data_IF_485810710332
#
_entry.id   IF_485810710332
#
_cell.length_a   1.000
_cell.length_b   1.000
_cell.length_c   1.000
_cell.angle_alpha   90.00
_cell.angle_beta   90.00
_cell.angle_gamma   90.00
#
_symmetry.space_group_name_H-M   'P 1'
#
loop_
_entity.id
_entity.type
_entity.pdbx_description
1 polymer ?
#
# COMPACT_ATOMS: atom_id res chain seq x y z
N UNK A 1 15.61 -13.18 -9.66
CA UNK A 1 14.18 -12.88 -8.65
C UNK A 1 13.62 -11.57 -9.80
N UNK A 2 12.36 -11.64 -10.41
CA UNK A 2 12.26 -10.90 -11.37
C UNK A 2 11.08 -9.72 -10.29
N UNK A 3 11.32 -8.38 -11.77
CA UNK A 3 10.16 -7.40 -11.04
C UNK A 3 8.60 -8.12 -10.98
N UNK A 4 8.64 -8.63 -12.23
CA UNK A 4 6.87 -9.57 -12.42
C UNK A 4 6.59 -10.15 -10.92
N UNK A 5 7.63 -10.99 -10.66
CA UNK A 5 7.62 -11.89 -9.45
C UNK A 5 7.27 -11.08 -7.88
N UNK A 6 7.55 -9.79 -7.76
CA UNK A 6 7.37 -8.98 -6.80
C UNK A 6 6.63 -8.70 -6.99
N UNK A 7 5.62 -7.70 -8.02
CA UNK A 7 4.65 -7.95 -7.69
C UNK A 7 3.52 -8.51 -7.81
N UNK A 8 3.83 -9.84 -8.11
CA UNK A 8 2.80 -11.09 -8.26
C UNK A 8 2.60 -11.34 -7.06
N UNK A 9 4.07 -11.36 -6.01
CA UNK A 9 3.68 -11.77 -4.70
C UNK A 9 3.11 -10.99 -4.00
N UNK A 10 3.52 -9.48 -4.02
CA UNK A 10 2.35 -8.34 -3.31
C UNK A 10 1.14 -8.90 -3.40
N UNK A 11 0.93 -9.03 -4.70
CA UNK A 11 -0.53 -9.19 -5.02
C UNK A 11 -1.59 -10.01 -4.00
N UNK A 12 -0.58 -11.13 -3.93
CA UNK A 12 -1.16 -12.62 -2.82
C UNK A 12 -1.48 -11.94 -1.91
N UNK A 13 -0.92 -10.56 -1.45
CA UNK A 13 -1.61 -9.82 0.17
C UNK A 13 -2.84 -8.77 0.24
N UNK A 14 -3.27 -9.09 -1.16
CA UNK A 14 -4.51 -8.02 -1.68
C UNK A 14 -5.42 -8.79 -0.57
N UNK A 15 -6.16 -7.92 -0.03
CA UNK A 15 -7.45 -8.21 1.03
C UNK A 15 -6.79 -8.27 2.76
N UNK A 16 -5.77 -8.65 2.95
CA UNK A 16 -5.19 -8.76 4.04
C UNK A 16 -4.99 -7.90 5.24
N UNK A 17 -5.79 -8.23 6.61
CA UNK A 17 -6.29 -7.12 7.38
C UNK A 17 -5.20 -6.23 7.52
N UNK A 18 -5.21 -5.02 8.07
CA UNK A 18 -3.92 -4.29 8.57
C UNK A 18 -4.22 -4.51 10.02
N UNK A 19 -2.94 -4.73 10.47
CA UNK A 19 -2.51 -5.24 12.12
C UNK A 19 -0.83 -4.95 12.51
N UNK A 20 -0.61 -3.49 12.91
CA UNK A 20 0.46 -3.05 13.48
C UNK A 20 1.33 -3.95 13.48
N UNK A 21 2.51 -3.52 12.89
CA UNK A 21 3.53 -4.94 13.23
C UNK A 21 3.00 -6.51 12.52
N UNK A 22 2.15 -6.37 12.27
CA UNK A 22 2.07 -8.29 11.58
C UNK A 22 2.45 -8.21 10.61
N UNK A 23 3.00 -9.82 10.70
CA UNK A 23 3.61 -10.20 9.11
C UNK A 23 2.84 -11.86 8.99
N UNK A 24 1.72 -11.57 8.71
CA UNK A 24 0.95 -12.93 8.54
C UNK A 24 0.22 -12.65 7.36
N UNK A 25 0.08 -13.16 6.10
CA UNK A 25 -0.77 -13.04 5.15
C UNK A 25 -1.89 -13.46 5.00
N UNK A 26 -3.04 -13.17 4.88
CA UNK A 26 -4.52 -13.34 5.18
C UNK A 26 -4.98 -13.00 6.50
N UNK A 27 -3.83 -12.57 7.46
CA UNK A 27 -4.62 -12.57 9.08
C UNK A 27 -4.26 -10.93 9.64
N UNK A 28 -2.90 -10.75 9.00
CA UNK A 28 -2.22 -9.03 9.59
C UNK A 28 -1.28 -8.56 9.03
N UNK A 29 -1.01 -7.18 8.64
CA UNK A 29 0.39 -7.03 7.86
C UNK A 29 0.34 -5.60 8.09
N UNK A 30 1.27 -4.37 8.35
CA UNK A 30 1.56 -3.39 8.25
C UNK A 30 1.99 -3.03 7.07
N UNK A 31 2.37 -1.93 7.21
CA UNK A 31 3.02 -1.31 5.38
C UNK A 31 4.51 -1.60 5.27
N UNK A 32 5.12 -1.47 6.49
CA UNK A 32 6.54 -2.64 6.66
C UNK A 32 6.20 -3.94 6.49
N UNK A 33 5.64 -4.55 6.87
CA UNK A 33 5.27 -6.25 7.43
C UNK A 33 5.08 -6.71 5.64
N UNK A 34 4.14 -6.14 4.72
CA UNK A 34 4.40 -6.29 3.71
C UNK A 34 5.76 -6.24 3.10
N UNK A 35 6.02 -5.41 3.14
CA UNK A 35 7.31 -5.55 2.57
C UNK A 35 8.44 -6.67 2.54
N UNK A 36 8.47 -6.82 4.47
CA UNK A 36 9.19 -7.87 5.00
C UNK A 36 9.05 -9.24 4.58
N UNK A 37 7.62 -9.74 4.52
CA UNK A 37 6.92 -10.43 4.32
C UNK A 37 6.74 -10.96 3.08
N UNK A 38 6.97 -10.11 1.98
CA UNK A 38 6.98 -10.14 0.23
C UNK A 38 8.38 -10.77 0.09
N UNK A 39 9.77 -10.01 0.59
CA UNK A 39 11.24 -9.81 0.61
C UNK A 39 11.52 -11.87 1.25
N UNK A 40 10.92 -11.80 2.12
CA UNK A 40 11.23 -13.10 2.61
C UNK A 40 10.26 -14.26 2.10
N UNK A 41 9.45 -14.07 1.26
CA UNK A 41 8.64 -15.03 0.54
C UNK A 41 9.69 -15.62 -0.68
N UNK A 42 10.38 -14.50 -0.83
CA UNK A 42 11.35 -14.56 -2.59
C UNK A 42 12.63 -15.07 -1.87
N UNK A 43 13.13 -15.16 -0.86
CA UNK A 43 14.49 -15.92 -0.35
C UNK A 43 15.28 -14.53 0.29
N UNK A 44 14.94 -13.70 0.47
CA UNK A 44 15.50 -12.61 0.86
C UNK A 44 15.61 -12.09 2.49
N UNK A 45 16.72 -12.36 3.23
CA UNK A 45 16.69 -12.26 4.79
C UNK A 45 17.24 -10.91 4.92
N UNK A 46 15.74 -10.56 5.53
CA UNK A 46 15.33 -9.32 6.31
C UNK A 46 15.41 -9.48 7.31
N UNK A 47 16.12 -8.69 8.40
CA UNK A 47 16.38 -7.90 9.64
C UNK A 47 14.90 -7.41 10.04
N UNK A 48 14.05 -8.54 10.32
CA UNK A 48 12.61 -7.58 11.08
C UNK A 48 12.75 -7.13 11.90
N UNK A 49 13.02 -5.79 12.33
CA UNK A 49 12.38 -4.76 13.55
C UNK A 49 11.03 -4.58 13.70
N UNK A 50 10.53 -5.09 14.65
CA UNK A 50 9.27 -5.38 15.32
C UNK A 50 9.16 -4.17 16.64
N UNK A 51 10.40 -3.40 17.02
CA UNK A 51 9.64 -2.52 18.32
C UNK A 51 9.83 -1.03 17.80
N UNK A 52 9.54 -0.93 16.58
CA UNK A 52 9.16 0.20 16.15
C UNK A 52 8.03 1.27 16.85
N UNK A 53 7.67 1.96 17.45
CA UNK A 53 6.47 2.91 18.30
C UNK A 53 5.66 2.62 16.72
N UNK A 54 4.43 3.09 17.30
CA UNK A 54 3.25 3.55 16.66
C UNK A 54 3.24 5.16 15.97
N UNK A 55 3.95 5.87 16.84
CA UNK A 55 4.61 6.64 16.50
C UNK A 55 5.52 7.00 15.48
N UNK A 56 5.56 7.79 14.24
CA UNK A 56 6.68 7.74 13.11
C UNK A 56 7.67 7.64 13.88
N UNK A 57 8.92 6.96 13.74
CA UNK A 57 10.14 7.06 13.74
C UNK A 57 11.10 7.01 12.20
N UNK A 58 10.26 8.29 11.82
CA UNK A 58 10.86 8.42 10.25
C UNK A 58 12.19 8.15 9.85
N UNK A 59 13.39 7.89 11.09
CA UNK A 59 14.55 8.02 10.80
C UNK A 59 15.16 6.58 10.96
N UNK A 60 14.47 5.47 11.88
CA UNK A 60 15.10 4.16 12.08
C UNK A 60 14.13 3.06 10.51
N UNK A 61 12.87 3.80 10.25
CA UNK A 61 12.40 3.10 8.58
C UNK A 61 13.36 3.25 8.11
N UNK A 62 14.03 4.87 7.28
CA UNK A 62 14.73 5.17 6.29
C UNK A 62 15.79 4.32 6.60
N UNK A 63 16.53 3.92 7.99
CA UNK A 63 17.78 3.14 7.87
C UNK A 63 17.43 1.91 7.49
N UNK A 64 16.28 1.35 7.74
CA UNK A 64 16.09 0.10 7.83
C UNK A 64 16.14 -0.48 6.01
N UNK A 65 15.33 0.83 4.96
CA UNK A 65 15.26 0.23 4.30
C UNK A 65 16.65 0.52 2.99
N UNK A 66 17.45 1.30 3.75
CA UNK A 66 18.73 1.44 3.24
C UNK A 66 19.58 0.40 3.49
N UNK A 67 19.67 -0.66 4.69
CA UNK A 67 20.00 -1.47 4.77
C UNK A 67 20.03 -2.68 4.02
N UNK A 68 18.76 -2.54 3.54
CA UNK A 68 17.84 -4.02 2.52
C UNK A 68 17.76 -3.58 1.50
N UNK A 69 17.44 -2.47 0.69
CA UNK A 69 17.28 -1.89 -0.06
C UNK A 69 18.53 -0.84 -0.91
N UNK A 70 18.57 -0.68 -2.11
CA UNK A 70 19.03 0.10 -2.92
C UNK A 70 18.08 1.76 -3.22
N UNK A 71 18.39 2.77 -2.82
CA UNK A 71 17.68 4.32 -3.09
C UNK A 71 18.08 4.39 -4.68
N UNK A 72 16.88 4.86 -4.78
CA UNK A 72 16.94 5.26 -6.81
C UNK A 72 16.32 6.79 -6.60
N UNK A 73 16.60 7.51 -7.58
CA UNK A 73 15.99 8.78 -7.97
C UNK A 73 14.08 8.00 -8.76
N UNK A 74 13.19 8.81 -7.71
CA UNK A 74 11.76 8.77 -8.08
C UNK A 74 11.35 8.22 -9.24
N UNK A 75 12.15 9.30 -10.27
CA UNK A 75 11.40 9.16 -12.03
C UNK A 75 11.99 7.66 -12.25
N UNK A 76 13.08 6.97 -11.28
CA UNK A 76 13.37 5.88 -12.13
C UNK A 76 12.88 4.19 -11.92
N UNK A 77 12.15 5.33 -10.33
CA UNK A 77 11.26 3.77 -10.31
C UNK A 77 9.90 3.13 -10.81
N UNK A 78 10.34 1.95 -11.25
CA UNK A 78 9.31 0.88 -12.00
C UNK A 78 8.56 0.02 -11.48
N UNK A 79 7.60 -0.92 -11.69
CA UNK A 79 7.18 -1.83 -11.33
C UNK A 79 8.21 -3.10 -10.18
N UNK A 80 7.71 -3.16 -9.28
CA UNK A 80 8.43 -3.83 -8.18
C UNK A 80 9.61 -2.98 -7.14
N UNK A 81 9.39 -1.81 -7.40
CA UNK A 81 10.35 -0.90 -6.86
C UNK A 81 9.15 -0.71 -5.33
N UNK A 82 9.98 0.02 -4.56
CA UNK A 82 9.35 0.42 -3.21
C UNK A 82 9.25 1.81 -3.33
N UNK A 83 8.09 2.54 -2.87
CA UNK A 83 8.05 3.84 -2.46
C UNK A 83 8.03 4.20 -1.18
N UNK A 84 8.81 4.99 -0.28
CA UNK A 84 9.05 5.70 1.00
C UNK A 84 7.76 7.09 0.87
N UNK A 85 6.91 7.22 1.66
CA UNK A 85 5.44 8.06 1.36
C UNK A 85 5.53 9.09 2.79
N UNK A 86 4.84 9.75 2.61
CA UNK A 86 4.68 10.72 4.03
C UNK A 86 2.94 10.48 4.01
N UNK A 87 2.82 10.13 5.14
CA UNK A 87 1.18 10.10 5.68
C UNK A 87 1.36 11.17 7.02
N UNK A 88 0.59 12.17 7.25
CA UNK A 88 0.40 13.42 7.82
C UNK A 88 1.85 13.96 7.99
N UNK A 89 2.49 13.63 6.96
CA UNK A 89 3.74 14.87 6.63
C UNK A 89 5.11 14.27 7.14
N UNK A 90 4.70 12.93 7.94
CA UNK A 90 5.52 12.08 8.41
C UNK A 90 6.34 11.07 7.23
N UNK A 91 7.35 10.50 6.94
CA UNK A 91 7.83 9.76 6.10
C UNK A 91 7.67 7.84 6.71
N UNK A 92 6.48 7.48 6.89
CA UNK A 92 6.54 6.04 7.41
C UNK A 92 5.51 5.29 6.77
N UNK A 93 5.14 5.26 6.01
CA UNK A 93 4.43 4.37 4.77
C UNK A 93 5.03 4.29 3.73
N UNK A 94 5.00 2.72 3.14
CA UNK A 94 5.81 1.92 2.16
C UNK A 94 4.34 1.39 1.36
N UNK A 95 4.98 1.36 -0.02
CA UNK A 95 4.32 0.72 -1.45
C UNK A 95 4.91 0.14 -2.00
N UNK A 96 4.92 -0.80 -2.81
CA UNK A 96 5.10 -1.69 -3.68
C UNK A 96 4.85 -1.02 -5.05
N UNK A 97 5.68 -0.25 -6.11
CA UNK A 97 5.11 -0.03 -7.33
C UNK A 97 4.41 -1.00 -8.25
N UNK A 98 3.77 -0.97 -9.02
CA UNK A 98 3.00 -2.03 -9.64
C UNK A 98 2.37 -1.59 -10.91
N UNK A 99 2.15 -2.12 -12.18
CA UNK A 99 1.26 -1.43 -13.17
C UNK A 99 0.27 -1.20 -13.36
N UNK A 100 -0.33 -1.04 -12.16
CA UNK A 100 -1.47 -1.00 -12.50
C UNK A 100 -2.54 -1.94 -11.78
N UNK A 101 -3.63 -1.62 -10.99
CA UNK A 101 -5.27 -2.46 -11.39
C UNK A 101 -6.63 -1.64 -12.27
N UNK A 102 -7.44 -2.35 -13.31
CA UNK A 102 -8.08 -1.49 -12.83
C UNK A 102 -9.26 -1.24 -11.82
N UNK A 103 -9.24 0.11 -11.80
CA UNK A 103 -9.21 0.85 -9.98
C UNK A 103 -10.90 -0.06 -9.73
N UNK A 104 -11.33 -0.86 -9.04
CA UNK A 104 -12.26 -1.04 -7.65
C UNK A 104 -12.61 0.39 -6.83
N UNK A 105 -13.76 1.30 -7.33
CA UNK A 105 -13.62 2.94 -6.67
C UNK A 105 -13.75 2.83 -5.18
N UNK A 106 -12.38 3.61 -4.49
CA UNK A 106 -12.34 3.91 -3.57
C UNK A 106 -13.60 4.57 -3.28
N UNK A 107 -14.16 4.47 -2.14
CA UNK A 107 -15.67 4.81 -1.53
C UNK A 107 -15.12 6.10 -0.99
N UNK A 108 -15.44 7.06 -2.16
CA UNK A 108 -15.51 8.35 -1.49
C UNK A 108 -15.34 8.44 0.17
N UNK A 109 -14.35 9.33 1.02
CA UNK A 109 -14.08 10.04 2.14
C UNK A 109 -15.17 10.14 3.09
N UNK A 110 -16.41 10.59 2.62
CA UNK A 110 -17.44 10.99 3.42
C UNK A 110 -18.43 9.34 3.54
N UNK A 111 -18.38 8.17 2.84
CA UNK A 111 -18.87 7.09 2.97
C UNK A 111 -18.26 6.13 3.73
N UNK A 112 -17.31 6.37 4.36
CA UNK A 112 -16.42 5.82 5.50
C UNK A 112 -17.02 5.89 6.40
N UNK A 113 -17.80 5.15 7.35
CA UNK A 113 -18.52 5.76 8.60
C UNK A 113 -17.42 6.12 9.51
N UNK A 114 -17.98 7.64 10.12
CA UNK A 114 -16.47 8.15 11.59
C UNK A 114 -16.60 6.89 12.89
N UNK A 115 -15.17 6.88 12.85
CA UNK A 115 -15.06 6.34 14.36
C UNK A 115 -16.09 6.75 15.09
N UNK A 116 -16.80 5.96 16.12
CA UNK A 116 -17.60 6.28 16.55
C UNK A 116 -16.76 5.96 18.04
N UNK A 117 -16.96 7.24 18.84
CA UNK A 117 -16.58 6.48 20.64
C UNK A 117 -17.18 5.60 21.26
N UNK A 118 -17.30 4.45 21.30
CA UNK A 118 -17.88 4.00 22.21
C UNK A 118 -17.39 4.01 24.05
N UNK A 119 -19.04 3.86 24.67
CA UNK A 119 -18.71 3.95 25.92
C UNK A 119 -17.85 2.56 26.25
N UNK A 120 -16.45 3.29 26.77
CA UNK A 120 -15.57 2.42 27.13
C UNK A 120 -14.28 2.73 26.61
N UNK A 121 -14.10 3.84 26.02
CA UNK A 121 -13.12 5.16 25.12
C UNK A 121 -12.03 3.79 23.99
N UNK A 122 -12.67 2.62 23.79
CA UNK A 122 -12.48 1.55 22.42
C UNK A 122 -13.52 2.42 20.72
N UNK A 123 -12.83 2.91 20.07
CA UNK A 123 -13.24 3.13 18.84
C UNK A 123 -13.79 1.75 18.14
N UNK A 124 -15.26 1.87 17.57
CA UNK A 124 -15.63 0.88 17.09
C UNK A 124 -16.46 1.63 15.93
N UNK A 125 -16.62 0.60 14.50
CA UNK A 125 -17.08 1.06 12.81
C UNK A 125 -18.78 1.19 13.38
N UNK A 126 -19.00 2.32 13.40
CA UNK A 126 -20.45 2.33 13.28
C UNK A 126 -21.51 1.55 11.94
N UNK A 127 -22.82 1.45 12.37
CA UNK A 127 -23.45 0.72 11.50
C UNK A 127 -23.37 1.64 9.68
N UNK A 128 -23.62 1.08 8.84
CA UNK A 128 -23.79 1.55 7.06
C UNK A 128 -24.96 1.95 7.16
N UNK A 129 -24.78 3.35 6.56
CA UNK A 129 -26.38 4.13 6.64
C UNK A 129 -27.30 2.88 5.53
N UNK A 130 -29.02 2.79 5.89
CA UNK A 130 -29.53 1.98 4.68
C UNK A 130 -28.87 2.44 3.15
N UNK A 131 -28.79 1.30 2.07
CA UNK A 131 -28.14 1.92 0.68
C UNK A 131 -29.45 2.72 0.05
N UNK A 132 -28.92 4.20 -0.10
CA UNK A 132 -29.74 5.01 -0.81
C UNK A 132 -30.06 4.02 -2.49
N UNK A 133 -30.89 4.50 -2.97
CA UNK A 133 -31.32 3.32 -4.38
C UNK A 133 -30.19 4.17 -5.25
N UNK A 134 -29.41 3.24 -5.55
CA UNK A 134 -28.47 3.19 -6.73
C UNK A 134 -28.98 3.14 -8.00
N UNK A 135 -29.87 4.54 -8.21
CA UNK A 135 -30.11 4.20 -9.84
C UNK A 135 -28.82 3.89 -10.58
N UNK A 136 -29.96 2.27 -11.70
CA UNK A 136 -28.77 1.87 -12.63
C UNK A 136 -28.07 2.95 -13.43
N UNK A 137 -26.87 3.15 -13.80
CA UNK A 137 -26.26 3.66 -14.31
C UNK A 137 -25.86 2.59 -15.46
N UNK A 138 -26.66 2.96 -16.65
CA UNK A 138 -26.38 1.92 -18.27
C UNK A 138 -24.60 2.02 -18.34
N UNK A 139 -24.81 0.73 -19.51
CA UNK A 139 -23.33 0.39 -19.30
C UNK A 139 -22.39 1.18 -21.02
N UNK A 140 -23.00 2.14 -21.14
CA UNK A 140 -22.94 2.91 -22.11
C UNK A 140 -21.92 4.09 -22.09
N UNK A 141 -21.47 4.80 -21.85
CA UNK A 141 -20.76 5.77 -21.65
C UNK A 141 -19.26 5.63 -21.02
N UNK A 142 -18.51 4.22 -20.85
CA UNK A 142 -16.95 4.02 -20.88
C UNK A 142 -16.06 4.05 -21.83
N UNK A 143 -16.54 5.22 -22.72
CA UNK A 143 -15.75 5.42 -23.82
C UNK A 143 -14.91 6.29 -24.06
N UNK A 144 -13.18 6.00 -24.71
CA UNK A 144 -12.32 7.08 -24.78
C UNK A 144 -11.24 7.22 -23.83
N UNK A 145 -10.37 6.42 -23.99
CA UNK A 145 -9.09 6.38 -23.38
C UNK A 145 -7.96 5.56 -23.12
N UNK A 146 -7.30 4.14 -24.39
CA UNK A 146 -6.55 3.87 -24.56
C UNK A 146 -5.37 4.69 -24.67
N UNK A 147 -4.77 4.78 -23.19
CA UNK A 147 -3.53 5.54 -23.00
C UNK A 147 -2.61 4.77 -21.95
N UNK A 148 -1.31 4.93 -22.58
CA UNK A 148 -0.11 4.04 -21.46
C UNK A 148 -0.82 3.61 -20.20
N UNK A 149 0.34 2.48 -19.98
CA UNK A 149 0.16 2.13 -18.24
C UNK A 149 0.37 3.00 -17.38
N UNK A 150 -1.12 3.07 -16.73
CA UNK A 150 -1.27 3.99 -15.38
C UNK A 150 -0.43 3.07 -14.32
N UNK A 151 0.44 3.64 -13.76
CA UNK A 151 1.47 3.07 -12.52
C UNK A 151 0.23 2.71 -11.49
N UNK A 152 0.61 1.65 -10.84
CA UNK A 152 -0.37 1.89 -9.56
C UNK A 152 0.54 1.45 -8.16
N UNK A 153 0.06 1.48 -7.46
CA UNK A 153 0.79 1.06 -5.70
C UNK A 153 0.11 0.25 -5.41
N UNK A 154 0.85 -0.97 -4.65
CA UNK A 154 0.38 -2.22 -3.73
C UNK A 154 0.85 -2.02 -2.28
N UNK A 155 0.09 -1.81 -1.52
CA UNK A 155 0.27 -1.25 -0.10
C UNK A 155 -1.00 -1.46 0.91
N UNK A 156 -0.51 -1.76 1.95
CA UNK A 156 -1.21 -1.53 3.71
C UNK A 156 -1.80 -0.17 4.02
N UNK A 157 -3.01 -0.52 3.55
CA UNK A 157 -3.54 1.21 3.86
C UNK A 157 -4.91 1.14 4.95
N UNK A 158 -4.08 1.94 6.01
CA UNK A 158 -4.85 1.75 7.26
C UNK A 158 -6.51 2.50 7.47
N UNK A 159 -6.52 3.56 6.49
CA UNK A 159 -8.43 3.85 6.56
C UNK A 159 -8.98 2.77 5.97
N UNK A 160 -8.49 1.96 5.02
CA UNK A 160 -9.06 0.68 4.24
C UNK A 160 -9.14 -0.47 5.16
N UNK A 161 -8.18 -0.28 6.13
CA UNK A 161 -8.04 -1.90 7.17
C UNK A 161 -7.53 -2.80 6.12
N UNK A 162 -6.84 -2.97 4.94
CA UNK A 162 -6.33 -3.96 4.96
C UNK A 162 -5.10 -3.82 3.29
N UNK A 163 -4.81 -4.74 2.82
CA UNK A 163 -3.65 -4.42 1.47
C UNK A 163 -4.89 -4.56 0.37
N UNK A 164 -4.34 -3.54 -0.27
CA UNK A 164 -5.13 -2.83 -1.28
C UNK A 164 -3.99 -2.25 -2.40
N UNK A 165 -4.40 -2.45 -3.89
CA UNK A 165 -3.97 -2.00 -4.73
C UNK A 165 -4.58 -0.64 -5.54
N UNK A 166 -4.11 0.44 -5.91
CA UNK A 166 -4.96 1.85 -6.09
C UNK A 166 -3.81 2.59 -7.20
N UNK A 167 -4.59 3.13 -8.16
CA UNK A 167 -3.32 4.07 -9.20
C UNK A 167 -2.63 4.97 -8.10
N UNK A 168 -1.11 4.83 -8.60
CA UNK A 168 -0.62 6.18 -7.90
C UNK A 168 -1.20 7.62 -8.65
N UNK A 169 -2.29 8.15 -7.96
CA UNK A 169 -3.03 9.23 -8.64
C UNK A 169 -2.31 10.49 -7.71
N UNK A 170 -2.44 11.40 -8.12
CA UNK A 170 -1.80 12.70 -8.27
C UNK A 170 -1.54 13.29 -6.63
N UNK A 171 -3.08 12.81 -5.81
CA UNK A 171 -2.34 12.60 -4.37
C UNK A 171 -1.25 11.76 -3.62
N UNK A 172 -1.48 10.77 -4.33
CA UNK A 172 -0.30 9.70 -4.07
C UNK A 172 1.30 10.10 -4.22
N UNK A 173 1.40 10.79 -5.69
CA UNK A 173 2.74 11.24 -6.00
C UNK A 173 3.04 12.06 -5.24
N UNK A 174 2.20 13.05 -4.83
CA UNK A 174 3.13 14.41 -3.99
C UNK A 174 3.31 13.69 -2.73
N UNK A 175 3.26 12.41 -2.18
CA UNK A 175 3.30 11.72 -0.40
C UNK A 175 4.76 11.09 -0.59
N UNK A 176 5.56 10.88 -1.92
CA UNK A 176 6.17 10.15 -2.28
C UNK A 176 7.79 10.98 -1.54
N UNK A 177 8.53 10.01 -0.95
CA UNK A 177 10.11 11.10 -0.58
C UNK A 177 11.10 10.18 -1.07
N UNK A 178 11.16 8.49 -1.22
CA UNK A 178 12.04 8.15 -2.01
C UNK A 178 11.93 7.08 -2.62
N UNK A 179 12.58 6.60 -3.28
CA UNK A 179 11.81 5.23 -4.09
C UNK A 179 13.61 4.21 -3.65
N UNK A 180 13.29 3.13 -3.64
CA UNK A 180 14.35 1.96 -3.47
C UNK A 180 13.77 0.39 -4.87
N UNK A 181 15.00 0.07 -4.73
CA UNK A 181 15.17 -0.58 -5.39
C UNK A 181 15.34 -2.27 -4.83
N UNK A 182 15.31 -3.59 -4.94
CA UNK A 182 15.40 -4.18 -4.25
C UNK A 182 17.01 -4.58 -5.25
N UNK A 183 18.07 -5.03 -4.77
CA UNK A 183 19.65 -5.67 -4.65
C UNK A 183 19.20 -7.22 -5.74
N UNK A 184 20.09 -7.06 -7.22
CA UNK A 184 19.55 -8.41 -8.04
C UNK A 184 18.31 -8.25 -8.51
N UNK A 185 18.03 -7.78 -8.91
CA UNK A 185 15.96 -8.07 -9.55
C UNK A 185 16.64 -7.71 -11.07
N UNK A 186 15.89 -8.55 -12.07
CA UNK A 186 16.19 -8.66 -13.41
C UNK A 186 14.54 -8.02 -13.93
N UNK A 187 14.69 -7.67 -14.84
CA UNK A 187 13.80 -6.85 -15.18
C UNK A 187 12.79 -7.81 -16.28
N UNK A 188 12.82 -9.01 -16.34
CA UNK A 188 12.28 -9.94 -17.42
C UNK A 188 10.93 -10.80 -16.28
#
# INVERSE_FOLDING_TARGET
>A
MTRSEIVRKAREYLGTPFHHQGRAKGRGVDCVGLVVCVLRELGLEIDDCRTYPQTPDSGLLLNKLRQHLEEIPIDRAVSGDVYLMTIMGYPQHVAFVSPGAEEAPIPPSHMTPPLQRGRGGFYQRGEMPPRADAGAMSPSQAGRGLGEGRIGIIHTNRQVGRVVETGLDHAWKRRIVKAFTIAGISDE
#
